data_IF_715801461644
#
_entry.id   IF_715801461644
#
_cell.length_a   1.000
_cell.length_b   1.000
_cell.length_c   1.000
_cell.angle_alpha   90.00
_cell.angle_beta   90.00
_cell.angle_gamma   90.00
#
_symmetry.space_group_name_H-M   'P 1'
#
loop_
_entity.id
_entity.type
_entity.pdbx_description
1 polymer ?
#
# COMPACT_ATOMS: atom_id res chain seq x y z
N UNK A 1 -14.29 -9.35 -21.51
CA UNK A 1 -14.23 -10.10 -23.12
C UNK A 1 -13.75 -11.82 -22.83
N UNK A 2 -14.40 -12.79 -22.92
CA UNK A 2 -14.22 -13.92 -22.91
C UNK A 2 -12.72 -14.61 -22.48
N UNK A 3 -12.29 -14.96 -21.09
CA UNK A 3 -10.99 -15.33 -20.63
C UNK A 3 -10.63 -16.90 -20.83
N UNK A 4 -11.27 -17.48 -22.10
CA UNK A 4 -11.58 -18.92 -21.86
C UNK A 4 -10.19 -19.39 -23.11
N UNK A 5 -9.40 -18.28 -23.56
CA UNK A 5 -8.74 -18.86 -24.66
C UNK A 5 -7.43 -19.72 -24.55
N UNK A 6 -7.25 -19.91 -23.77
CA UNK A 6 -6.33 -21.23 -23.13
C UNK A 6 -6.64 -21.71 -21.98
N UNK A 7 -6.50 -23.15 -21.94
CA UNK A 7 -6.36 -23.70 -20.98
C UNK A 7 -5.09 -23.74 -20.10
N UNK A 8 -5.51 -23.45 -18.98
CA UNK A 8 -4.46 -22.94 -17.95
C UNK A 8 -4.17 -23.59 -16.65
N UNK A 9 -3.59 -24.23 -16.09
CA UNK A 9 -3.29 -24.31 -14.89
C UNK A 9 -2.38 -24.41 -14.05
N UNK A 10 -2.11 -23.42 -13.03
CA UNK A 10 -1.19 -23.30 -12.15
C UNK A 10 -0.69 -24.57 -11.51
N UNK A 11 0.38 -25.26 -11.33
CA UNK A 11 1.06 -26.60 -11.14
C UNK A 11 1.77 -25.98 -9.86
N UNK A 12 2.42 -24.85 -9.84
CA UNK A 12 3.30 -24.50 -8.51
C UNK A 12 3.33 -22.94 -8.47
N UNK A 13 2.77 -22.29 -7.36
CA UNK A 13 2.56 -20.97 -6.94
C UNK A 13 4.28 -20.03 -7.32
N UNK A 14 5.24 -20.77 -6.45
CA UNK A 14 6.42 -20.50 -6.81
C UNK A 14 6.59 -19.38 -5.05
N UNK A 15 8.17 -18.64 -5.11
CA UNK A 15 8.54 -18.23 -4.15
C UNK A 15 8.46 -16.74 -3.86
N UNK A 16 8.06 -16.00 -2.96
CA UNK A 16 8.35 -14.68 -2.96
C UNK A 16 10.03 -14.57 -2.58
N UNK A 17 10.97 -14.03 -3.09
CA UNK A 17 11.90 -13.99 -2.85
C UNK A 17 12.37 -12.28 -2.07
N UNK A 18 12.45 -11.91 -0.96
CA UNK A 18 12.75 -10.98 -0.41
C UNK A 18 13.51 -10.00 -1.07
N UNK A 19 15.22 -10.65 -1.15
CA UNK A 19 15.89 -9.66 -1.96
C UNK A 19 15.57 -9.92 -3.75
N UNK A 20 14.77 -10.40 -4.28
CA UNK A 20 14.16 -9.96 -5.55
C UNK A 20 12.83 -9.19 -5.58
N UNK A 21 12.27 -9.25 -5.23
CA UNK A 21 10.84 -8.71 -4.82
C UNK A 21 10.39 -7.31 -4.06
N UNK A 22 10.99 -7.10 -3.23
CA UNK A 22 11.87 -5.86 -2.30
C UNK A 22 13.19 -5.20 -2.53
N UNK A 23 13.83 -5.22 -3.25
CA UNK A 23 15.18 -4.74 -3.47
C UNK A 23 14.58 -3.69 -4.52
N UNK A 24 16.57 -3.02 -4.66
CA UNK A 24 16.65 -1.93 -5.91
C UNK A 24 15.70 -2.14 -7.28
N UNK A 25 15.96 -3.60 -7.72
CA UNK A 25 14.95 -3.89 -9.10
C UNK A 25 13.63 -4.75 -8.72
N UNK A 26 13.16 -4.80 -7.58
CA UNK A 26 11.97 -5.19 -7.69
C UNK A 26 11.50 -4.90 -8.82
N UNK A 27 11.04 -3.75 -9.71
CA UNK A 27 9.85 -3.50 -10.17
C UNK A 27 9.83 -4.56 -11.69
N UNK A 28 10.93 -5.47 -12.01
CA UNK A 28 11.36 -6.20 -12.94
C UNK A 28 10.57 -7.81 -12.50
N UNK A 29 9.97 -7.86 -10.80
CA UNK A 29 9.97 -9.06 -10.27
C UNK A 29 7.76 -8.66 -10.02
N UNK A 30 7.58 -7.44 -10.81
CA UNK A 30 5.71 -7.35 -10.23
C UNK A 30 5.31 -7.21 -11.73
N UNK A 31 4.26 -7.56 -11.83
CA UNK A 31 3.21 -7.44 -13.01
C UNK A 31 2.16 -5.83 -12.40
N UNK A 32 1.85 -5.52 -13.19
CA UNK A 32 0.52 -4.34 -13.06
C UNK A 32 -0.43 -4.69 -14.19
N UNK A 33 -1.65 -5.13 -13.81
CA UNK A 33 -2.32 -5.50 -14.83
C UNK A 33 -3.95 -4.55 -14.31
N UNK A 34 -4.01 -3.43 -15.69
CA UNK A 34 -5.09 -2.81 -15.23
C UNK A 34 -6.57 -3.75 -15.74
N UNK A 35 -7.20 -3.60 -14.24
CA UNK A 35 -8.33 -4.45 -13.96
C UNK A 35 -10.06 -3.07 -14.57
N UNK A 36 -9.38 -1.99 -13.88
CA UNK A 36 -10.37 -1.02 -14.26
C UNK A 36 -9.74 0.44 -15.03
N UNK A 37 -10.49 1.61 -15.22
CA UNK A 37 -9.73 3.06 -15.65
C UNK A 37 -8.35 3.59 -14.65
N UNK A 38 -9.17 3.13 -13.19
CA UNK A 38 -8.87 3.56 -12.14
C UNK A 38 -7.99 2.60 -11.51
N UNK A 39 -8.10 1.15 -11.29
CA UNK A 39 -7.75 0.16 -10.52
C UNK A 39 -6.84 -1.00 -11.25
N UNK A 40 -5.46 -1.06 -11.30
CA UNK A 40 -4.27 -1.88 -11.28
C UNK A 40 -4.29 -3.17 -10.23
N UNK A 41 -3.99 -4.77 -10.37
CA UNK A 41 -3.94 -5.55 -9.42
C UNK A 41 -2.47 -5.39 -9.72
N UNK A 42 -1.57 -5.65 -8.94
CA UNK A 42 -0.15 -5.74 -8.65
C UNK A 42 0.01 -7.54 -8.48
N UNK A 43 0.85 -8.28 -9.39
CA UNK A 43 0.95 -9.41 -8.79
C UNK A 43 2.49 -10.07 -9.51
N UNK A 44 2.99 -11.02 -8.18
CA UNK A 44 4.32 -10.78 -8.17
C UNK A 44 4.73 -12.33 -8.75
N UNK A 45 5.60 -12.07 -9.61
CA UNK A 45 6.44 -12.92 -10.38
C UNK A 45 7.27 -13.63 -9.65
N UNK A 46 6.49 -14.49 -8.91
CA UNK A 46 7.62 -15.81 -7.98
C UNK A 46 8.43 -17.07 -8.74
N UNK A 47 9.18 -16.92 -8.03
CA UNK A 47 10.84 -18.00 -8.67
C UNK A 47 10.08 -19.26 -8.48
N UNK A 48 10.22 -20.43 -9.63
CA UNK A 48 10.25 -21.55 -9.78
C UNK A 48 8.42 -21.43 -9.53
N UNK A 49 7.39 -20.50 -10.10
CA UNK A 49 6.27 -20.46 -10.16
C UNK A 49 6.45 -21.54 -11.80
N UNK A 50 5.45 -22.51 -12.07
CA UNK A 50 5.64 -23.04 -12.99
C UNK A 50 3.88 -23.08 -13.28
N UNK A 51 3.50 -22.49 -14.68
CA UNK A 51 2.21 -22.38 -15.44
C UNK A 51 1.86 -24.33 -16.47
N UNK A 52 1.16 -24.27 -16.58
CA UNK A 52 0.73 -25.07 -17.72
C UNK A 52 -0.39 -24.55 -18.63
N UNK A 53 0.12 -25.00 -19.91
CA UNK A 53 -0.88 -24.81 -20.41
C UNK A 53 -1.38 -25.35 -22.14
N UNK A 54 -2.44 -25.31 -22.92
CA UNK A 54 -1.94 -26.20 -24.13
C UNK A 54 -2.02 -25.30 -25.59
N UNK A 55 -1.46 -25.77 -26.28
CA UNK A 55 -1.53 -24.51 -27.57
C UNK A 55 -1.22 -25.85 -28.63
N UNK A 56 -2.33 -25.53 -29.48
CA UNK A 56 -2.55 -26.93 -30.96
C UNK A 56 -2.59 -28.30 -30.15
N UNK A 57 -3.12 -28.47 -29.38
CA UNK A 57 -3.28 -29.80 -28.26
C UNK A 57 -1.79 -30.00 -27.65
N UNK A 58 -1.03 -29.51 -27.59
CA UNK A 58 0.11 -29.95 -27.13
C UNK A 58 0.17 -28.97 -26.03
N UNK A 59 0.81 -29.70 -24.74
CA UNK A 59 1.08 -28.90 -23.65
C UNK A 59 2.43 -28.77 -23.38
N UNK A 60 2.44 -27.11 -23.41
CA UNK A 60 3.93 -26.39 -22.25
C UNK A 60 3.64 -26.58 -20.96
N UNK A 61 4.89 -26.13 -20.33
CA UNK A 61 5.41 -26.03 -19.36
C UNK A 61 6.13 -24.36 -19.33
N UNK A 62 5.77 -23.45 -18.46
CA UNK A 62 6.31 -22.29 -18.26
C UNK A 62 7.22 -22.52 -16.72
N UNK A 63 8.38 -22.72 -16.77
CA UNK A 63 8.88 -22.56 -15.11
C UNK A 63 9.61 -20.68 -15.35
N UNK A 64 9.58 -20.12 -14.17
CA UNK A 64 10.27 -18.71 -13.88
C UNK A 64 11.52 -19.42 -12.72
N UNK A 65 12.71 -19.01 -13.32
CA UNK A 65 13.45 -18.95 -12.41
C UNK A 65 14.35 -17.62 -12.09
N UNK A 66 15.51 -17.63 -10.73
CA UNK A 66 16.42 -16.54 -10.84
C UNK A 66 17.51 -17.19 -11.71
N UNK A 67 17.76 -15.86 -12.92
CA UNK A 67 19.31 -16.21 -13.27
C UNK A 67 20.47 -16.03 -12.32
N UNK A 68 21.44 -17.09 -12.98
CA UNK A 68 22.70 -16.75 -12.47
C UNK A 68 22.98 -16.02 -12.69
N UNK A 69 23.52 -14.91 -13.88
CA UNK A 69 24.00 -14.26 -14.93
C UNK A 69 23.47 -12.87 -14.92
N UNK A 70 21.75 -13.01 -14.38
CA UNK A 70 21.38 -11.29 -14.50
C UNK A 70 20.56 -12.18 -13.12
N UNK A 71 20.95 -11.32 -12.36
CA UNK A 71 19.80 -11.67 -10.43
C UNK A 71 18.60 -11.15 -10.73
N UNK A 72 18.63 -9.51 -11.37
CA UNK A 72 17.42 -8.71 -11.48
C UNK A 72 16.07 -8.82 -12.54
N UNK A 73 16.15 -9.55 -12.90
CA UNK A 73 15.63 -10.07 -14.04
C UNK A 73 15.09 -11.95 -13.89
N UNK A 74 14.05 -11.89 -14.04
CA UNK A 74 13.32 -13.24 -14.24
C UNK A 74 13.75 -14.02 -15.37
N UNK A 75 14.11 -15.24 -15.44
CA UNK A 75 14.39 -16.13 -16.45
C UNK A 75 13.24 -16.95 -16.59
N UNK A 76 12.75 -17.42 -18.02
CA UNK A 76 12.04 -17.94 -18.20
C UNK A 76 11.77 -19.25 -19.19
N UNK A 77 11.92 -20.66 -18.26
CA UNK A 77 12.21 -21.68 -19.29
C UNK A 77 10.99 -22.86 -19.92
N UNK A 78 10.75 -22.91 -21.26
CA UNK A 78 9.83 -23.71 -21.20
C UNK A 78 10.34 -25.18 -21.48
N UNK A 79 9.65 -25.85 -20.17
CA UNK A 79 10.03 -27.24 -20.19
C UNK A 79 9.61 -27.98 -21.04
N UNK A 80 8.84 -27.96 -21.89
CA UNK A 80 9.39 -28.43 -23.05
C UNK A 80 10.25 -28.36 -24.27
N UNK A 81 10.77 -27.33 -24.05
CA UNK A 81 12.29 -27.24 -24.75
C UNK A 81 13.32 -28.03 -24.67
N UNK A 82 13.98 -29.03 -25.43
CA UNK A 82 14.68 -29.86 -25.17
C UNK A 82 16.40 -29.27 -24.85
N UNK A 83 16.27 -28.05 -25.26
CA UNK A 83 17.57 -27.17 -25.21
C UNK A 83 17.71 -26.64 -23.84
N UNK A 84 16.73 -26.85 -23.06
CA UNK A 84 16.69 -26.11 -21.83
C UNK A 84 16.79 -24.35 -21.68
N UNK A 85 16.43 -23.86 -22.98
CA UNK A 85 17.03 -22.47 -22.95
C UNK A 85 16.09 -21.55 -22.24
N UNK A 86 17.44 -20.44 -21.31
CA UNK A 86 16.68 -19.71 -20.86
C UNK A 86 16.25 -17.99 -21.60
N UNK A 87 15.30 -18.05 -21.16
CA UNK A 87 14.47 -16.70 -22.10
C UNK A 87 14.56 -16.02 -21.10
N UNK A 88 14.59 -14.07 -21.64
CA UNK A 88 14.49 -13.19 -21.06
C UNK A 88 12.53 -12.44 -20.76
N UNK A 89 11.83 -13.00 -21.56
CA UNK A 89 10.51 -12.85 -21.44
C UNK A 89 9.41 -14.30 -21.64
N UNK A 90 8.32 -14.24 -21.01
CA UNK A 90 7.28 -15.46 -21.28
C UNK A 90 7.16 -15.47 -22.93
N UNK A 91 7.17 -14.70 -23.46
CA UNK A 91 6.83 -13.85 -24.73
C UNK A 91 7.29 -14.81 -25.92
N UNK A 92 8.77 -15.01 -25.46
CA UNK A 92 10.48 -15.15 -25.86
C UNK A 92 10.00 -16.57 -25.87
N UNK A 93 10.34 -17.10 -24.56
CA UNK A 93 10.17 -18.38 -24.39
C UNK A 93 8.98 -19.45 -25.25
N UNK A 94 7.66 -19.10 -25.34
CA UNK A 94 6.93 -19.72 -25.65
C UNK A 94 6.84 -19.34 -27.58
N UNK A 95 7.08 -18.48 -28.07
CA UNK A 95 7.10 -18.41 -29.37
C UNK A 95 8.05 -19.04 -29.86
N UNK A 96 9.53 -18.96 -29.69
CA UNK A 96 10.89 -19.41 -29.41
C UNK A 96 10.48 -21.43 -30.04
N UNK A 97 10.35 -22.10 -28.63
CA UNK A 97 9.75 -23.26 -28.09
C UNK A 97 8.76 -23.88 -29.29
N UNK A 98 7.67 -23.38 -29.62
CA UNK A 98 6.78 -23.36 -30.40
C UNK A 98 7.16 -23.30 -31.52
N UNK A 99 7.86 -22.21 -32.25
CA UNK A 99 8.24 -22.56 -33.58
C UNK A 99 9.70 -23.87 -33.60
N UNK A 100 10.00 -23.77 -32.65
CA UNK A 100 10.98 -25.55 -32.80
C UNK A 100 10.36 -26.78 -33.21
N UNK A 101 9.18 -26.50 -32.10
CA UNK A 101 8.73 -27.89 -31.95
C UNK A 101 7.89 -27.65 -33.81
N UNK A 102 7.19 -26.78 -33.88
CA UNK A 102 6.23 -27.19 -34.87
C UNK A 102 6.41 -26.44 -36.29
N UNK A 103 7.90 -25.88 -36.50
CA UNK A 103 8.34 -25.37 -38.08
C UNK A 103 7.32 -24.16 -38.11
N UNK A 104 6.59 -23.64 -37.07
CA UNK A 104 4.98 -22.31 -37.44
C UNK A 104 5.88 -20.83 -36.64
N UNK A 105 6.08 -20.06 -37.72
CA UNK A 105 5.94 -18.83 -36.95
C UNK A 105 4.99 -18.40 -35.80
N UNK A 106 4.83 -17.99 -35.23
CA UNK A 106 3.36 -17.51 -34.09
C UNK A 106 3.78 -16.39 -33.26
N UNK A 107 2.67 -15.87 -32.60
CA UNK A 107 2.77 -14.41 -31.48
C UNK A 107 1.54 -14.82 -30.41
N UNK A 108 2.06 -15.68 -29.71
CA UNK A 108 1.06 -15.62 -28.60
C UNK A 108 1.35 -14.87 -27.18
N UNK A 109 0.77 -14.16 -26.57
CA UNK A 109 1.43 -13.48 -25.50
C UNK A 109 1.84 -14.10 -24.29
N UNK A 110 2.70 -13.62 -23.71
CA UNK A 110 3.38 -14.22 -22.83
C UNK A 110 2.41 -14.09 -21.57
N UNK A 111 1.94 -12.52 -20.78
CA UNK A 111 1.72 -12.69 -19.98
C UNK A 111 -0.31 -13.10 -20.15
N UNK A 112 -0.97 -13.08 -21.10
CA UNK A 112 -1.93 -13.81 -21.23
C UNK A 112 -2.00 -15.49 -21.01
N UNK A 113 -0.63 -16.11 -21.43
CA UNK A 113 -0.04 -17.68 -21.18
C UNK A 113 0.36 -18.00 -19.75
N UNK A 114 0.78 -16.49 -19.25
CA UNK A 114 1.09 -17.30 -17.88
C UNK A 114 -0.09 -16.84 -17.06
N UNK A 115 -1.18 -16.70 -17.19
CA UNK A 115 -2.42 -16.29 -16.72
C UNK A 115 -2.65 -15.62 -15.52
N UNK A 116 -1.53 -14.64 -15.71
CA UNK A 116 -1.72 -13.64 -14.85
C UNK A 116 -3.22 -12.50 -14.83
N UNK A 117 -3.80 -12.62 -16.08
CA UNK A 117 -5.28 -12.16 -16.44
C UNK A 117 -6.39 -13.19 -15.73
N UNK A 118 -5.89 -14.44 -15.31
CA UNK A 118 -6.97 -15.22 -14.75
C UNK A 118 -6.95 -14.75 -13.05
N UNK A 119 -8.26 -14.11 -12.98
CA UNK A 119 -8.36 -13.95 -11.39
C UNK A 119 -7.97 -14.89 -10.06
N UNK A 120 -8.46 -16.49 -10.41
CA UNK A 120 -7.82 -17.56 -9.86
C UNK A 120 -6.46 -17.24 -9.29
N UNK A 121 -6.04 -17.51 -10.52
CA UNK A 121 -4.46 -17.81 -10.43
C UNK A 121 -3.97 -16.28 -10.06
N UNK A 122 -4.15 -15.32 -10.64
CA UNK A 122 -3.71 -14.03 -9.95
C UNK A 122 -4.03 -14.04 -8.14
N UNK A 123 -4.95 -14.72 -7.35
CA UNK A 123 -5.31 -14.70 -5.87
C UNK A 123 -4.50 -15.76 -5.47
N UNK A 124 -4.02 -16.37 -6.03
CA UNK A 124 -3.33 -17.81 -5.54
C UNK A 124 -1.75 -17.59 -5.17
N UNK A 125 -1.16 -16.47 -6.68
CA UNK A 125 -0.19 -15.81 -6.33
C UNK A 125 0.19 -14.60 -5.30
N UNK A 126 -1.27 -13.99 -4.97
CA UNK A 126 -0.61 -13.03 -4.55
C UNK A 126 -1.02 -13.57 -2.21
N UNK A 127 -1.57 -14.81 -2.25
CA UNK A 127 -1.13 -15.60 -0.74
C UNK A 127 0.15 -15.26 -0.21
N UNK A 128 0.19 -14.94 0.86
CA UNK A 128 1.18 -14.49 1.64
C UNK A 128 1.80 -12.55 1.71
N UNK A 129 1.67 -12.55 0.34
CA UNK A 129 2.42 -11.48 0.03
C UNK A 129 1.92 -9.96 1.49
N UNK A 130 2.90 -9.67 2.01
CA UNK A 130 2.78 -8.58 2.47
C UNK A 130 3.12 -7.53 2.89
N UNK A 131 3.60 -7.08 1.68
CA UNK A 131 4.00 -5.74 0.77
C UNK A 131 3.25 -6.12 -0.32
N UNK A 132 2.43 -5.00 -1.06
CA UNK A 132 2.13 -4.81 -2.66
C UNK A 132 3.17 -3.58 -2.97
N UNK A 133 4.07 -3.33 -3.75
CA UNK A 133 4.48 -2.35 -4.66
C UNK A 133 3.54 -1.89 -5.40
N UNK A 134 3.71 -0.49 -5.23
CA UNK A 134 3.10 0.73 -6.40
C UNK A 134 3.25 1.24 -6.69
N UNK A 135 2.79 1.92 -7.73
CA UNK A 135 3.43 3.14 -9.13
C UNK A 135 2.64 4.15 -8.67
N UNK A 136 3.00 5.31 -8.46
CA UNK A 136 2.82 6.56 -8.76
C UNK A 136 3.14 7.73 -9.68
N UNK A 137 2.29 8.07 -10.45
CA UNK A 137 2.87 8.92 -11.43
C UNK A 137 3.25 10.75 -10.60
N UNK A 138 3.89 11.35 -10.91
CA UNK A 138 4.65 12.88 -11.16
C UNK A 138 5.12 13.43 -11.54
N UNK A 139 4.26 14.33 -12.38
CA UNK A 139 4.64 15.08 -13.80
C UNK A 139 4.86 13.73 -14.81
N UNK A 140 5.95 13.67 -15.60
CA UNK A 140 5.86 12.60 -16.56
C UNK A 140 7.04 11.31 -15.73
N UNK A 141 7.36 11.60 -14.91
CA UNK A 141 8.30 10.25 -14.30
C UNK A 141 7.29 9.83 -13.35
N UNK A 142 7.37 7.78 -13.42
CA UNK A 142 6.52 7.15 -12.60
C UNK A 142 7.47 6.77 -11.74
N UNK A 143 6.74 6.68 -10.45
CA UNK A 143 7.80 6.37 -9.01
C UNK A 143 7.21 4.85 -8.84
N UNK A 144 8.01 3.81 -8.62
CA UNK A 144 7.84 2.84 -7.92
C UNK A 144 8.28 2.51 -6.73
N UNK A 145 6.89 2.34 -5.78
CA UNK A 145 7.18 2.17 -4.09
C UNK A 145 7.33 0.85 -3.72
N UNK A 146 8.64 0.16 -2.81
CA UNK A 146 8.32 -0.66 -2.76
C UNK A 146 8.99 -1.28 -1.27
N UNK A 147 9.05 -0.05 -0.62
CA UNK A 147 9.24 -0.31 0.55
C UNK A 147 8.37 1.16 1.70
N UNK A 148 8.07 0.69 2.70
CA UNK A 148 7.17 1.98 3.25
C UNK A 148 7.61 1.42 5.21
N UNK A 149 8.56 2.33 5.04
CA UNK A 149 8.51 2.68 6.58
C UNK A 149 7.81 2.75 7.75
N UNK A 150 7.91 1.55 8.65
CA UNK A 150 6.73 1.40 10.13
C UNK A 150 6.69 2.38 11.35
N UNK A 151 6.13 2.82 11.62
CA UNK A 151 6.21 3.77 12.45
C UNK A 151 4.69 3.61 13.25
N UNK A 152 4.88 4.02 14.89
CA UNK A 152 4.38 3.60 15.98
C UNK A 152 4.02 5.28 16.06
N UNK A 153 4.53 5.97 16.05
CA UNK A 153 4.31 7.42 15.85
C UNK A 153 3.54 8.66 15.50
N UNK A 154 2.31 8.86 15.50
CA UNK A 154 1.42 9.72 14.97
C UNK A 154 2.13 11.10 14.66
N UNK A 155 3.09 11.77 15.52
CA UNK A 155 3.99 12.89 15.33
C UNK A 155 4.48 12.86 13.70
N UNK A 156 5.38 11.89 13.68
CA UNK A 156 5.69 11.86 12.12
C UNK A 156 4.89 11.54 11.31
N UNK A 157 3.28 11.06 10.45
CA UNK A 157 3.26 10.85 9.59
C UNK A 157 3.16 9.62 9.01
N UNK A 158 3.93 8.77 9.75
CA UNK A 158 4.40 7.49 8.74
C UNK A 158 5.65 7.47 7.69
N UNK A 159 6.14 8.70 7.61
CA UNK A 159 8.29 8.49 7.08
C UNK A 159 8.22 8.27 7.92
N UNK A 160 8.81 6.89 8.39
CA UNK A 160 10.26 6.08 8.64
C UNK A 160 11.06 5.75 7.81
N UNK A 161 12.44 5.61 8.90
CA UNK A 161 13.15 4.70 8.27
C UNK A 161 12.95 3.75 7.49
N UNK A 162 12.95 3.32 6.36
CA UNK A 162 12.73 2.18 5.34
C UNK A 162 11.95 2.38 4.32
N UNK A 163 11.70 3.56 3.97
CA UNK A 163 10.80 4.11 2.86
C UNK A 163 11.90 3.85 1.52
N UNK A 164 11.29 3.01 0.85
CA UNK A 164 12.35 2.59 -0.80
C UNK A 164 11.28 2.86 -1.80
N UNK A 165 12.10 3.03 -2.45
CA UNK A 165 11.67 3.89 -3.92
C UNK A 165 12.30 3.73 -5.12
N UNK A 166 12.00 3.58 -6.21
CA UNK A 166 12.84 3.80 -7.38
C UNK A 166 11.56 4.43 -8.81
N UNK A 167 12.54 5.01 -9.83
CA UNK A 167 11.93 5.24 -10.83
C UNK A 167 13.13 5.69 -12.16
N UNK A 168 12.82 5.82 -13.25
CA UNK A 168 13.26 5.47 -14.44
C UNK A 168 13.67 7.57 -14.71
N UNK A 169 15.11 7.60 -14.99
CA UNK A 169 15.74 9.17 -15.77
C UNK A 169 17.12 9.05 -16.35
N UNK A 170 17.05 9.98 -17.32
CA UNK A 170 18.39 10.37 -17.60
C UNK A 170 19.09 10.93 -16.75
N UNK A 171 20.57 10.20 -16.35
CA UNK A 171 21.07 10.69 -15.57
C UNK A 171 22.55 11.08 -16.47
N UNK A 172 23.65 12.10 -16.98
CA UNK A 172 24.81 12.39 -17.81
C UNK A 172 24.17 11.51 -19.12
N UNK A 173 22.86 11.85 -19.95
CA UNK A 173 22.44 11.58 -20.81
C UNK A 173 22.33 9.85 -21.09
N UNK A 174 22.50 9.05 -20.29
CA UNK A 174 21.83 7.98 -20.23
C UNK A 174 20.72 7.43 -19.44
N UNK A 175 20.04 6.49 -19.72
CA UNK A 175 18.90 5.97 -19.02
C UNK A 175 19.33 5.64 -17.83
N UNK A 176 19.53 5.95 -16.88
CA UNK A 176 19.39 5.41 -14.92
C UNK A 176 18.00 5.08 -14.38
N UNK A 177 18.38 4.40 -13.61
CA UNK A 177 17.80 3.68 -12.20
C UNK A 177 18.26 4.76 -10.92
N UNK A 178 16.81 5.53 -10.72
CA UNK A 178 17.18 6.05 -9.84
C UNK A 178 16.54 5.60 -8.27
N UNK A 179 17.35 5.23 -7.31
CA UNK A 179 16.79 4.69 -6.18
C UNK A 179 16.80 5.46 -5.03
N UNK A 180 15.58 5.87 -4.40
CA UNK A 180 15.69 6.69 -3.28
C UNK A 180 14.90 5.71 -1.70
N UNK A 181 15.95 6.09 -0.58
CA UNK A 181 15.53 5.51 0.25
C UNK A 181 15.57 6.53 1.76
N UNK A 182 14.83 6.43 2.83
CA UNK A 182 14.70 7.10 3.63
C UNK A 182 15.62 6.18 4.92
N UNK A 183 16.30 6.39 5.98
CA UNK A 183 17.44 5.68 6.36
C UNK A 183 17.14 6.80 7.55
N UNK A 184 17.59 5.70 8.71
CA UNK A 184 17.38 6.59 10.30
C UNK A 184 17.41 8.12 10.55
N UNK A 185 18.95 7.76 9.69
CA UNK A 185 19.74 9.22 10.25
C UNK A 185 19.86 10.04 9.05
N UNK A 186 19.27 9.53 8.05
CA UNK A 186 19.67 10.66 6.78
C UNK A 186 18.47 9.62 5.21
N UNK A 187 18.80 10.63 4.23
CA UNK A 187 18.72 9.87 2.89
C UNK A 187 19.11 9.94 2.23
N UNK A 188 18.88 9.34 1.16
CA UNK A 188 20.00 8.73 -0.21
C UNK A 188 19.04 8.41 -1.36
N UNK A 189 19.92 9.07 -2.11
CA UNK A 189 19.94 8.14 -3.76
C UNK A 189 21.09 7.85 -3.99
N UNK A 190 20.58 6.70 -4.96
CA UNK A 190 21.59 5.40 -5.76
C UNK A 190 21.20 5.53 -6.96
N UNK A 191 22.00 5.79 -7.70
CA UNK A 191 22.16 5.74 -9.15
C UNK A 191 22.78 4.77 -9.40
N UNK A 192 21.84 4.11 -10.76
CA UNK A 192 22.43 2.63 -11.19
C UNK A 192 22.62 2.59 -13.11
N UNK A 193 23.71 2.28 -13.44
CA UNK A 193 23.28 2.32 -14.83
C UNK A 193 23.78 0.53 -15.25
N UNK A 194 23.41 -0.16 -16.04
CA UNK A 194 23.47 -2.04 -16.54
C UNK A 194 23.26 -2.34 -15.38
N UNK A 195 22.71 -2.07 -14.51
CA UNK A 195 22.71 -2.87 -13.27
C UNK A 195 24.13 -2.18 -11.54
N UNK A 196 24.77 -1.75 -12.20
CA UNK A 196 25.61 -1.25 -11.53
C UNK A 196 25.58 0.17 -10.41
N UNK A 197 25.84 0.15 -9.58
CA UNK A 197 25.69 1.23 -8.72
C UNK A 197 26.57 2.21 -9.12
N UNK A 198 26.43 3.52 -9.80
CA UNK A 198 27.45 4.10 -10.59
C UNK A 198 27.96 5.80 -9.49
N UNK A 199 26.85 6.04 -8.97
CA UNK A 199 26.85 7.01 -8.13
C UNK A 199 25.43 7.18 -6.76
N UNK A 200 26.01 7.75 -5.51
CA UNK A 200 25.21 7.82 -4.49
C UNK A 200 25.29 9.00 -3.51
N UNK A 201 23.85 9.78 -3.52
CA UNK A 201 24.16 11.05 -3.06
C UNK A 201 23.17 10.92 -1.51
N UNK A 202 23.76 11.27 -0.49
CA UNK A 202 22.99 11.34 0.77
C UNK A 202 23.16 12.75 1.49
N UNK A 203 22.45 13.05 2.37
CA UNK A 203 22.26 13.86 2.58
C UNK A 203 20.92 13.42 3.86
N UNK A 204 20.97 14.74 5.12
CA UNK A 204 20.28 14.45 6.08
C UNK A 204 18.27 14.74 5.69
N UNK A 205 18.15 15.31 4.90
CA UNK A 205 16.91 15.60 4.20
C UNK A 205 16.71 15.13 2.86
N UNK A 206 15.33 14.68 2.33
CA UNK A 206 15.85 13.98 0.93
C UNK A 206 15.86 15.75 -0.35
N UNK A 207 15.45 17.06 0.30
CA UNK A 207 15.75 17.94 -0.19
C UNK A 207 17.03 18.41 -0.25
N UNK A 208 18.10 17.96 0.86
CA UNK A 208 19.48 18.04 0.42
C UNK A 208 20.12 17.14 -0.66
N UNK A 209 19.54 15.86 -0.91
CA UNK A 209 19.94 14.42 -1.70
C UNK A 209 19.13 15.59 -3.35
N UNK A 210 18.28 15.88 -3.19
CA UNK A 210 17.53 16.19 -4.53
C UNK A 210 18.10 17.45 -5.27
N UNK A 211 18.73 18.63 -4.56
CA UNK A 211 19.41 19.83 -5.05
C UNK A 211 20.48 19.11 -5.50
N UNK A 212 21.61 18.50 -4.96
CA UNK A 212 22.52 17.67 -5.20
C UNK A 212 22.57 17.23 -6.69
N UNK A 213 21.39 17.02 -7.35
CA UNK A 213 21.45 16.38 -8.64
C UNK A 213 20.66 17.46 -9.60
N UNK A 214 20.64 18.65 -9.28
CA UNK A 214 19.86 19.56 -10.00
C UNK A 214 18.96 19.23 -11.41
N UNK A 215 18.35 17.54 -10.77
CA UNK A 215 16.67 17.26 -11.64
C UNK A 215 15.48 17.92 -11.56
N UNK A 216 15.46 18.97 -10.70
CA UNK A 216 14.39 19.52 -10.44
C UNK A 216 14.47 20.66 -10.53
N UNK A 217 15.04 21.55 -11.45
CA UNK A 217 14.67 23.05 -11.95
C UNK A 217 13.57 23.39 -12.25
N UNK A 218 12.18 22.73 -12.12
CA UNK A 218 10.82 22.73 -12.10
C UNK A 218 10.34 23.20 -10.66
N UNK A 219 10.87 22.50 -9.70
CA UNK A 219 10.85 23.10 -8.17
C UNK A 219 11.74 24.44 -8.02
N UNK A 220 12.68 24.98 -8.57
CA UNK A 220 13.44 26.23 -8.62
C UNK A 220 12.23 27.42 -9.30
N UNK A 221 11.02 27.01 -10.09
CA UNK A 221 10.61 27.72 -10.19
C UNK A 221 9.26 28.95 -9.18
N UNK A 222 9.20 28.07 -8.06
CA UNK A 222 8.72 28.71 -7.01
C UNK A 222 9.68 29.21 -6.30
N UNK A 223 10.89 29.57 -6.74
CA UNK A 223 11.73 30.43 -5.63
C UNK A 223 12.24 31.58 -6.50
N UNK A 224 11.85 31.61 -8.21
CA UNK A 224 12.31 32.62 -8.77
C UNK A 224 11.08 33.34 -9.45
N UNK A 225 9.89 33.14 -8.54
CA UNK A 225 8.61 34.02 -8.63
C UNK A 225 8.69 35.62 -8.35
N UNK A 226 8.04 36.12 -9.05
CA UNK A 226 8.40 37.61 -8.64
C UNK A 226 7.80 37.72 -7.14
N UNK A 227 6.48 37.30 -6.66
CA UNK A 227 6.09 36.89 -5.09
C UNK A 227 6.40 35.97 -4.17
N UNK A 228 6.43 36.48 -3.08
CA UNK A 228 6.96 35.65 -2.08
C UNK A 228 5.68 34.66 -1.42
N UNK A 229 4.55 34.80 -2.05
CA UNK A 229 3.39 34.43 -2.38
C UNK A 229 2.81 33.25 -3.23
N UNK A 230 2.21 31.93 -2.83
CA UNK A 230 2.14 31.07 -3.42
C UNK A 230 0.37 30.81 -2.84
N UNK A 231 -0.68 30.92 -4.27
CA UNK A 231 -1.42 30.10 -3.87
C UNK A 231 -1.90 28.92 -4.42
N UNK A 232 -1.43 27.67 -3.40
CA UNK A 232 -1.55 26.13 -3.90
C UNK A 232 -2.29 25.41 -5.00
N UNK A 233 -3.54 25.84 -5.00
CA UNK A 233 -4.51 25.36 -6.33
C UNK A 233 -4.21 25.75 -7.58
N UNK A 234 -4.42 26.80 -7.74
CA UNK A 234 -3.15 27.38 -8.97
C UNK A 234 -1.90 27.16 -9.44
N UNK A 235 -1.09 26.75 -8.68
CA UNK A 235 -0.03 26.03 -8.64
C UNK A 235 -0.09 24.80 -9.13
N UNK A 236 -1.36 23.57 -8.69
CA UNK A 236 -1.38 22.49 -8.49
C UNK A 236 -2.34 22.53 -10.23
N UNK A 237 -2.94 23.00 -10.13
CA UNK A 237 -3.57 23.61 -11.81
C UNK A 237 -2.50 23.26 -12.97
N UNK A 238 -1.30 23.83 -12.98
CA UNK A 238 -0.43 23.56 -13.95
C UNK A 238 0.24 22.33 -13.64
N UNK A 239 0.14 21.55 -12.63
CA UNK A 239 0.71 19.94 -12.88
C UNK A 239 -0.05 18.87 -12.82
N UNK A 240 -1.69 19.08 -12.73
CA UNK A 240 -2.90 18.70 -13.13
C UNK A 240 -4.09 19.20 -13.88
N UNK A 241 -4.67 17.93 -14.46
CA UNK A 241 -5.70 18.91 -15.62
C UNK A 241 -6.66 19.39 -14.44
N UNK A 242 -7.39 20.21 -15.40
CA UNK A 242 -8.17 21.38 -14.91
C UNK A 242 -9.62 20.46 -14.05
N UNK A 243 -9.57 19.40 -14.28
CA UNK A 243 -10.41 18.80 -14.13
C UNK A 243 -10.19 17.44 -12.91
N UNK A 244 -9.11 17.66 -12.47
CA UNK A 244 -8.45 16.32 -11.40
C UNK A 244 -9.54 16.93 -9.88
N UNK A 245 -10.03 15.91 -8.97
CA UNK A 245 -10.37 16.19 -8.11
C UNK A 245 -9.39 15.74 -7.03
N UNK A 246 -8.98 16.93 -6.63
CA UNK A 246 -7.72 16.21 -5.48
C UNK A 246 -8.67 15.15 -4.02
N UNK A 247 -7.95 13.95 -4.19
CA UNK A 247 -8.27 13.16 -2.82
C UNK A 247 -7.03 13.96 -1.43
N UNK A 248 -7.72 13.92 -0.25
CA UNK A 248 -7.38 14.41 0.70
C UNK A 248 -5.48 13.78 1.05
N UNK A 249 -5.35 13.23 0.95
CA UNK A 249 -4.27 12.57 1.40
C UNK A 249 -2.67 12.81 0.21
N UNK A 250 -3.23 12.82 -0.99
CA UNK A 250 -2.36 14.12 -1.79
C UNK A 250 -2.33 15.14 -1.32
N UNK A 251 -3.00 16.18 -1.10
CA UNK A 251 -2.85 17.32 -0.97
C UNK A 251 -1.78 17.49 0.29
N UNK A 252 -2.30 16.61 1.30
CA UNK A 252 -1.23 16.21 2.82
C UNK A 252 0.21 16.25 1.69
N UNK A 253 0.17 15.01 0.53
CA UNK A 253 1.77 14.86 0.44
C UNK A 253 2.00 16.07 0.06
N UNK A 254 1.57 17.43 -0.78
CA UNK A 254 2.41 18.68 -1.00
C UNK A 254 2.11 19.23 -0.16
N UNK A 255 1.42 19.70 0.62
CA UNK A 255 1.57 20.49 2.25
C UNK A 255 2.59 19.88 2.84
N UNK A 256 3.09 18.69 2.78
CA UNK A 256 4.16 18.17 4.19
C UNK A 256 5.47 18.41 2.68
N UNK A 257 5.17 18.11 1.46
CA UNK A 257 6.86 19.00 0.61
C UNK A 257 6.57 20.52 0.63
N UNK A 258 5.42 21.22 0.82
CA UNK A 258 6.08 22.88 0.71
C UNK A 258 6.39 23.25 2.10
N UNK A 259 6.18 22.22 3.32
CA UNK A 259 6.39 22.59 4.51
C UNK A 259 8.26 22.49 4.82
N UNK A 260 8.54 21.63 3.99
CA UNK A 260 10.13 21.00 3.72
C UNK A 260 10.85 21.60 2.88
N UNK A 261 10.39 22.08 1.78
CA UNK A 261 10.52 23.45 0.72
C UNK A 261 11.09 24.79 1.33
N UNK A 262 10.65 24.56 2.75
CA UNK A 262 11.28 26.22 4.01
C UNK A 262 9.75 27.18 4.00
N UNK A 263 8.62 26.88 2.92
CA UNK A 263 7.08 27.27 2.87
C UNK A 263 6.20 27.02 4.06
N UNK A 264 5.59 27.99 4.66
CA UNK A 264 5.17 28.83 5.59
C UNK A 264 3.28 28.51 5.03
N UNK A 265 2.69 28.00 5.67
CA UNK A 265 1.14 28.24 5.27
C UNK A 265 1.00 29.45 6.11
N UNK A 266 -0.13 30.49 5.35
CA UNK A 266 -0.52 31.53 5.53
C UNK A 266 -2.11 31.95 5.81
N UNK A 267 -2.52 30.86 5.34
CA UNK A 267 -4.39 31.06 5.11
C UNK A 267 -4.65 31.36 6.51
N UNK A 268 -5.62 32.02 6.82
CA UNK A 268 -6.21 32.37 8.04
C UNK A 268 -7.30 32.06 8.30
N UNK A 269 -8.14 31.52 6.99
CA UNK A 269 -9.65 31.19 6.69
C UNK A 269 -9.80 29.91 6.52
N UNK A 270 -10.62 29.18 7.08
CA UNK A 270 -11.14 27.78 7.21
C UNK A 270 -11.85 27.58 5.90
N UNK A 271 -11.69 26.20 5.61
CA UNK A 271 -12.07 25.77 4.22
C UNK A 271 -13.36 25.83 4.13
N UNK A 272 -14.39 25.79 5.19
CA UNK A 272 -15.90 26.43 4.85
C UNK A 272 -15.74 27.78 4.39
N UNK A 273 -14.89 28.87 4.41
CA UNK A 273 -14.57 30.35 4.08
C UNK A 273 -14.08 30.52 2.73
N UNK A 274 -13.09 29.20 2.30
CA UNK A 274 -12.71 29.44 1.29
C UNK A 274 -11.90 28.46 0.59
N UNK A 275 -11.77 28.27 -0.54
CA UNK A 275 -10.85 26.95 -0.98
C UNK A 275 -9.15 27.36 -1.28
N UNK A 276 -9.08 28.92 -1.57
CA UNK A 276 -7.98 29.12 -1.62
C UNK A 276 -6.58 28.78 -0.40
N UNK A 277 -5.50 28.44 -1.06
CA UNK A 277 -4.42 27.76 -0.01
C UNK A 277 -3.24 28.85 0.22
N UNK A 278 -2.70 29.73 0.90
CA UNK A 278 -2.15 30.64 0.93
C UNK A 278 -0.66 30.00 1.72
N UNK A 279 0.48 29.93 0.90
CA UNK A 279 2.13 29.49 1.23
C UNK A 279 2.79 30.70 0.92
N UNK A 280 3.67 30.92 2.17
CA UNK A 280 4.45 31.97 1.51
C UNK A 280 6.32 31.46 1.93
N UNK A 281 7.32 32.12 0.99
CA UNK A 281 8.47 31.29 0.89
C UNK A 281 9.31 32.28 1.64
N UNK A 282 8.93 33.30 2.43
CA UNK A 282 9.71 34.44 2.92
C UNK A 282 10.03 33.86 4.45
N UNK A 283 11.53 34.59 4.66
CA UNK A 283 11.75 33.86 6.40
C UNK A 283 10.67 34.41 7.46
N UNK A 284 10.53 35.69 7.15
CA UNK A 284 9.38 36.10 7.73
C UNK A 284 7.89 36.06 7.16
N UNK A 285 7.17 35.51 7.69
CA UNK A 285 5.82 35.14 7.48
C UNK A 285 4.68 36.72 7.31
N UNK A 286 4.89 37.33 9.07
CA UNK A 286 3.45 37.92 9.19
C UNK A 286 4.05 38.90 8.10
N UNK A 287 4.43 39.69 7.76
CA UNK A 287 3.93 40.69 6.43
C UNK A 287 3.44 39.29 6.01
N UNK A 288 3.67 38.69 5.14
CA UNK A 288 2.90 38.26 4.16
C UNK A 288 1.54 37.69 4.80
N UNK A 289 1.25 37.44 6.21
CA UNK A 289 -0.17 36.56 6.70
C UNK A 289 -0.88 37.59 7.01
N UNK A 290 -0.41 39.10 7.08
CA UNK A 290 -0.87 40.17 7.22
C UNK A 290 -1.05 41.09 6.29
N UNK A 291 -0.84 41.03 5.08
CA UNK A 291 -1.28 41.18 3.90
C UNK A 291 -2.47 40.29 3.65
N UNK A 292 -2.28 38.81 3.07
CA UNK A 292 -3.30 37.73 2.69
C UNK A 292 -4.22 38.43 4.04
N UNK A 293 -4.49 38.69 4.88
CA UNK A 293 -5.31 38.96 5.74
C UNK A 293 -6.23 40.16 5.69
N UNK A 294 -5.28 41.25 5.11
CA UNK A 294 -6.03 42.39 4.94
C UNK A 294 -6.68 42.15 3.25
N UNK A 295 -6.03 41.92 2.51
CA UNK A 295 -6.65 41.52 1.55
C UNK A 295 -8.11 40.47 1.27
N UNK A 296 -7.86 40.01 2.43
CA UNK A 296 -9.39 39.02 2.37
C UNK A 296 -10.20 39.89 3.63
N UNK A 297 -10.11 40.49 4.44
CA UNK A 297 -10.87 41.42 5.38
C UNK A 297 -11.85 42.70 4.42
N UNK A 298 -10.86 42.80 2.91
CA UNK A 298 -11.17 44.15 1.99
C UNK A 298 -11.77 43.50 0.49
N UNK A 299 -12.22 42.04 1.01
CA UNK A 299 -12.90 41.33 -0.29
C UNK A 299 -12.04 41.19 -1.14
N UNK A 300 -10.79 41.62 -1.67
CA UNK A 300 -9.49 41.80 -2.76
C UNK A 300 -9.31 40.68 -3.07
N UNK A 301 -9.50 39.54 -2.48
CA UNK A 301 -9.80 38.41 -2.78
C UNK A 301 -11.25 38.19 -3.78
N UNK A 302 -10.47 37.95 -4.84
CA UNK A 302 -12.01 37.02 -6.03
C UNK A 302 -12.39 36.08 -5.45
N UNK A 303 -13.30 35.78 -4.37
CA UNK A 303 -13.62 34.47 -3.66
C UNK A 303 -15.71 34.82 -4.00
N UNK A 304 -15.61 33.74 -4.91
CA UNK A 304 -17.12 33.35 -4.96
C UNK A 304 -17.22 32.21 -3.48
N UNK A 305 -17.76 32.50 -2.61
CA UNK A 305 -18.08 31.68 -1.86
C UNK A 305 -18.80 30.71 -2.43
N UNK A 306 -18.89 29.42 -2.68
CA UNK A 306 -19.45 28.07 -2.43
C UNK A 306 -20.86 28.82 -2.29
N UNK A 307 -21.68 28.23 -3.04
CA UNK A 307 -23.49 28.49 -2.47
C UNK A 307 -23.36 27.28 -1.79
N UNK A 308 -23.15 28.02 -0.39
CA UNK A 308 -23.55 26.58 0.88
C UNK A 308 -24.53 25.72 0.60
N UNK A 309 -23.71 24.15 0.25
CA UNK A 309 -24.62 23.30 -0.96
C UNK A 309 -24.41 22.14 0.51
N UNK A 310 -24.73 22.96 1.80
CA UNK A 310 -25.00 21.76 3.02
C UNK A 310 -25.77 20.85 2.66
N UNK A 311 -26.90 20.71 1.86
CA UNK A 311 -27.36 19.35 1.09
C UNK A 311 -26.26 18.33 0.54
N UNK A 312 -25.10 18.84 -0.46
CA UNK A 312 -24.86 18.09 -0.86
C UNK A 312 -23.19 17.48 -0.06
N UNK A 313 -22.84 18.21 0.96
CA UNK A 313 -21.90 17.88 2.39
C UNK A 313 -22.67 16.88 2.72
N UNK A 314 -23.46 17.64 3.56
CA UNK A 314 -24.57 16.36 4.15
C UNK A 314 -24.95 15.29 3.80
N UNK A 315 -25.09 15.20 2.47
CA UNK A 315 -26.09 14.36 1.36
C UNK A 315 -24.78 12.78 1.56
N UNK A 316 -23.23 13.79 1.25
CA UNK A 316 -22.14 12.75 0.75
C UNK A 316 -21.56 12.25 2.40
N UNK A 317 -21.81 13.01 3.36
CA UNK A 317 -21.55 12.37 4.55
C UNK A 317 -22.87 11.17 5.26
N UNK A 318 -23.92 11.63 5.46
CA UNK A 318 -24.95 10.79 5.18
C UNK A 318 -24.50 9.19 4.31
N UNK A 319 -24.26 9.68 3.01
CA UNK A 319 -24.34 8.38 1.78
C UNK A 319 -22.80 7.34 2.30
N UNK A 320 -22.02 8.21 3.01
CA UNK A 320 -20.45 7.99 3.66
C UNK A 320 -20.76 6.89 5.18
N UNK A 321 -21.61 7.62 5.39
CA UNK A 321 -22.01 6.99 7.20
C UNK A 321 -22.99 5.79 6.90
N UNK A 322 -23.95 5.80 6.10
CA UNK A 322 -25.06 4.33 5.52
C UNK A 322 -24.34 3.46 4.84
N UNK A 323 -23.16 3.97 4.14
CA UNK A 323 -22.19 2.85 3.35
C UNK A 323 -21.49 2.32 4.85
N UNK A 324 -20.72 2.93 5.81
CA UNK A 324 -20.10 2.46 6.95
C UNK A 324 -21.40 1.42 7.35
N UNK A 325 -22.17 1.57 7.68
CA UNK A 325 -22.67 1.01 8.46
C UNK A 325 -23.61 -0.37 8.17
N UNK A 326 -23.46 -0.18 6.46
CA UNK A 326 -24.02 -1.39 5.87
C UNK A 326 -23.17 -2.27 5.44
N UNK A 327 -21.94 -1.74 5.10
CA UNK A 327 -20.51 -2.69 5.10
C UNK A 327 -20.25 -3.26 6.63
N UNK A 328 -20.55 -2.91 7.28
CA UNK A 328 -20.11 -3.63 9.19
C UNK A 328 -21.17 -4.65 8.78
N UNK A 329 -22.91 -4.25 8.16
CA UNK A 329 -23.63 -5.61 8.98
C UNK A 329 -23.55 -6.08 8.31
N UNK A 330 -22.92 -6.27 6.44
CA UNK A 330 -22.90 -7.10 5.48
C UNK A 330 -21.39 -8.03 6.29
N UNK A 331 -20.48 -7.41 6.98
CA UNK A 331 -19.18 -8.04 7.38
C UNK A 331 -19.89 -8.75 8.74
N UNK A 332 -20.73 -8.63 9.83
CA UNK A 332 -22.05 -9.37 10.38
C UNK A 332 -21.97 -11.01 10.07
N UNK A 333 -23.19 -10.52 8.78
CA UNK A 333 -23.96 -11.49 8.12
C UNK A 333 -22.64 -12.63 7.36
N UNK A 334 -21.31 -11.94 6.80
CA UNK A 334 -20.72 -12.98 6.03
C UNK A 334 -19.68 -13.82 6.67
N UNK A 335 -19.77 -13.58 8.67
CA UNK A 335 -18.57 -13.92 8.88
C UNK A 335 -19.75 -15.68 9.11
N UNK A 336 -18.58 -16.59 8.61
CA UNK A 336 -18.21 -18.21 9.04
C UNK A 336 -18.46 -18.53 10.01
N UNK A 337 -17.37 -18.10 10.89
CA UNK A 337 -16.59 -18.27 12.34
C UNK A 337 -17.58 -18.37 13.21
N UNK A 338 -18.94 -18.52 13.58
CA UNK A 338 -19.80 -19.12 14.08
C UNK A 338 -20.14 -17.76 14.68
N UNK A 339 -20.89 -17.58 16.17
CA UNK A 339 -21.16 -16.46 16.81
C UNK A 339 -19.65 -16.06 17.44
N UNK A 340 -18.82 -16.92 17.36
CA UNK A 340 -17.45 -15.74 18.56
C UNK A 340 -17.31 -14.86 17.22
N UNK A 341 -17.37 -15.03 16.11
CA UNK A 341 -16.49 -14.45 14.67
C UNK A 341 -17.70 -12.93 14.68
N UNK A 342 -18.49 -13.12 15.14
CA UNK A 342 -19.34 -11.89 14.87
C UNK A 342 -19.72 -11.15 15.98
N UNK A 343 -19.47 -11.91 17.15
CA UNK A 343 -19.35 -11.04 18.44
C UNK A 343 -18.10 -10.30 18.12
N UNK A 344 -16.23 -10.75 17.68
CA UNK A 344 -15.71 -9.89 17.68
C UNK A 344 -15.66 -9.09 16.86
N UNK A 345 -16.50 -8.75 15.66
CA UNK A 345 -16.56 -7.84 14.74
C UNK A 345 -17.55 -6.89 15.66
N UNK A 346 -18.39 -7.24 16.46
CA UNK A 346 -19.63 -6.02 16.83
C UNK A 346 -18.77 -5.42 18.24
N UNK A 347 -17.67 -6.16 18.88
CA UNK A 347 -16.87 -5.54 20.02
C UNK A 347 -16.06 -4.81 19.54
N UNK A 348 -15.64 -4.47 18.01
CA UNK A 348 -14.92 -3.29 17.92
C UNK A 348 -15.53 -1.99 18.27
N UNK A 349 -16.63 -2.14 18.03
CA UNK A 349 -17.52 -0.49 18.25
C UNK A 349 -18.51 -0.63 19.17
N UNK A 350 -18.57 -1.67 19.84
CA UNK A 350 -19.40 -1.72 21.01
C UNK A 350 -19.40 -0.51 22.26
N UNK A 351 -18.13 -0.71 22.42
CA UNK A 351 -17.75 0.05 23.28
C UNK A 351 -18.13 1.84 23.20
N UNK A 352 -17.29 2.09 21.66
CA UNK A 352 -17.49 3.26 21.36
C UNK A 352 -18.67 4.00 20.91
N UNK A 353 -20.10 3.64 20.66
CA UNK A 353 -21.15 3.70 20.51
C UNK A 353 -22.17 3.63 21.31
N UNK A 354 -23.86 4.13 21.25
CA UNK A 354 -24.32 4.00 22.38
C UNK A 354 -25.56 3.28 22.05
N UNK A 355 -26.32 1.87 22.77
CA UNK A 355 -27.07 0.88 22.67
C UNK A 355 -28.24 1.45 21.63
N UNK A 356 -28.89 2.56 21.98
CA UNK A 356 -29.81 2.83 20.75
C UNK A 356 -29.27 3.25 19.33
N UNK A 357 -28.23 3.67 19.32
CA UNK A 357 -27.37 3.83 17.88
C UNK A 357 -27.17 2.97 17.14
N UNK A 358 -26.43 2.14 18.10
CA UNK A 358 -26.20 0.28 17.10
C UNK A 358 -27.50 -0.32 17.13
N UNK A 359 -28.40 -0.62 17.86
CA UNK A 359 -29.29 -1.09 18.31
C UNK A 359 -30.33 -0.46 16.66
N UNK A 360 -30.51 1.03 16.38
CA UNK A 360 -31.29 1.39 15.43
C UNK A 360 -30.31 1.29 13.88
N UNK A 361 -29.19 1.33 13.87
CA UNK A 361 -28.35 1.27 12.69
C UNK A 361 -28.43 -0.64 12.21
N UNK A 362 -27.87 -1.71 13.02
CA UNK A 362 -27.63 -2.51 12.63
C UNK A 362 -28.83 -3.65 13.66
N UNK A 363 -30.03 -3.00 13.80
CA UNK A 363 -31.42 -3.80 14.14
C UNK A 363 -30.92 -5.04 14.68
N UNK A 364 -29.84 -4.81 15.66
CA UNK A 364 -29.41 -6.41 16.60
C UNK A 364 -30.07 -5.93 18.17
N UNK A 365 -30.17 -6.82 18.89
CA UNK A 365 -30.91 -7.08 20.52
C UNK A 365 -29.49 -6.36 21.04
N UNK A 366 -30.41 -6.02 21.69
CA UNK A 366 -30.09 -5.25 23.69
C UNK A 366 -28.88 -6.29 24.03
N UNK A 367 -29.16 -7.50 24.35
CA UNK A 367 -28.31 -8.58 24.78
C UNK A 367 -27.04 -8.83 23.95
N UNK A 368 -27.26 -8.93 22.85
CA UNK A 368 -26.43 -8.91 21.93
C UNK A 368 -24.87 -8.24 22.08
N UNK A 369 -25.76 -6.68 22.25
CA UNK A 369 -25.01 -5.22 22.49
C UNK A 369 -24.24 -5.39 23.69
N UNK A 370 -24.87 -6.09 24.91
CA UNK A 370 -24.25 -5.83 26.32
C UNK A 370 -23.28 -7.22 26.43
N UNK A 371 -23.18 -8.09 25.22
CA UNK A 371 -22.34 -9.29 25.73
C UNK A 371 -21.03 -9.18 24.67
N UNK A 372 -21.26 -8.04 23.50
CA UNK A 372 -20.26 -7.70 22.64
C UNK A 372 -19.59 -6.57 23.37
N UNK A 373 -19.80 -5.76 24.27
CA UNK A 373 -19.08 -4.76 25.32
C UNK A 373 -18.58 -5.70 26.25
N UNK A 374 -19.30 -6.59 27.23
CA UNK A 374 -18.81 -7.53 27.73
C UNK A 374 -17.01 -8.04 27.09
N UNK A 375 -17.70 -8.59 26.06
CA UNK A 375 -16.36 -9.23 25.16
C UNK A 375 -15.20 -8.24 25.05
N UNK A 376 -15.67 -7.26 24.79
CA UNK A 376 -14.77 -6.27 24.17
C UNK A 376 -13.75 -5.85 25.43
N UNK A 377 -14.72 -5.94 26.78
CA UNK A 377 -13.45 -5.69 28.14
C UNK A 377 -12.87 -6.88 28.66
N UNK A 378 -13.42 -7.58 28.37
CA UNK A 378 -12.62 -8.83 29.02
C UNK A 378 -11.38 -9.34 28.00
N UNK A 379 -11.35 -9.35 26.10
CA UNK A 379 -10.65 -9.71 25.65
C UNK A 379 -9.96 -8.93 24.93
N UNK A 380 -10.52 -7.84 24.89
CA UNK A 380 -10.13 -6.69 23.85
C UNK A 380 -10.70 -6.35 22.48
N UNK A 381 -11.22 -5.44 22.03
CA UNK A 381 -11.99 -5.58 20.54
C UNK A 381 -11.46 -5.72 19.79
N UNK A 382 -12.35 -6.75 19.04
CA UNK A 382 -11.65 -7.10 18.24
C UNK A 382 -10.91 -8.18 17.88
N UNK A 383 -10.70 -8.87 19.18
CA UNK A 383 -9.05 -9.73 19.77
C UNK A 383 -10.02 -11.37 19.46
N UNK A 384 -9.13 -12.42 19.34
CA UNK A 384 -9.23 -13.52 20.01
C UNK A 384 -9.94 -13.91 21.53
N UNK A 385 -10.94 -14.45 21.26
CA UNK A 385 -11.01 -15.07 23.56
C UNK A 385 -9.47 -15.18 23.63
N UNK A 386 -9.35 -14.82 25.15
CA UNK A 386 -8.21 -15.04 25.85
C UNK A 386 -8.53 -16.21 26.13
N UNK A 387 -7.21 -17.59 25.61
CA UNK A 387 -7.37 -18.60 26.61
C UNK A 387 -6.68 -18.59 27.78
N UNK A 388 -7.71 -18.76 29.11
CA UNK A 388 -7.09 -18.55 30.21
C UNK A 388 -6.11 -19.74 30.32
N UNK A 389 -5.13 -19.16 31.37
CA UNK A 389 -4.16 -20.14 31.55
C UNK A 389 -5.00 -21.68 32.41
N UNK A 390 -4.65 -22.53 32.45
CA UNK A 390 -5.28 -23.64 33.11
C UNK A 390 -4.32 -23.65 34.24
N UNK A 391 -4.77 -23.25 35.54
CA UNK A 391 -4.47 -23.53 36.47
C UNK A 391 -4.72 -24.55 37.05
N UNK A 392 -3.64 -25.03 36.87
CA UNK A 392 -3.41 -26.78 38.22
C UNK A 392 -3.08 -26.07 39.19
N UNK A 393 -4.39 -26.35 40.42
CA UNK A 393 -3.86 -25.94 41.79
C UNK A 393 -3.65 -27.38 42.01
N UNK A 394 -2.40 -28.21 42.55
CA UNK A 394 -2.56 -28.87 43.31
C UNK A 394 -2.93 -28.36 44.84
N UNK A 395 -3.90 -28.95 44.98
CA UNK A 395 -4.36 -28.77 46.67
C UNK A 395 -3.54 -28.84 47.57
N UNK A 396 -3.19 -29.97 47.53
CA UNK A 396 -2.06 -30.06 48.58
C UNK A 396 -0.26 -30.23 48.06
N UNK A 397 0.61 -29.78 49.03
CA UNK A 397 2.23 -30.25 48.63
C UNK A 397 2.26 -31.56 49.21
N UNK A 398 3.58 -32.42 48.41
CA UNK A 398 3.95 -33.60 48.85
C UNK A 398 4.08 -33.99 50.20
N UNK A 399 4.68 -32.67 51.03
CA UNK A 399 4.31 -32.32 52.31
C UNK A 399 3.12 -32.77 53.20
N UNK A 400 2.52 -32.05 52.63
CA UNK A 400 0.92 -32.06 53.41
C UNK A 400 0.32 -33.38 52.90
N UNK A 401 0.79 -34.15 51.89
CA UNK A 401 0.05 -35.66 51.68
C UNK A 401 0.96 -36.35 52.55
N UNK A 402 2.21 -36.27 52.69
CA UNK A 402 2.88 -37.02 53.53
C UNK A 402 2.30 -36.95 54.85
N UNK A 403 1.67 -35.79 55.64
CA UNK A 403 1.31 -34.75 56.86
C UNK A 403 0.01 -35.72 57.00
N UNK A 404 -1.14 -35.78 55.88
CA UNK A 404 -2.09 -36.65 56.41
C UNK A 404 -1.90 -37.87 56.16
N UNK A 405 -1.09 -38.88 55.55
CA UNK A 405 -0.59 -39.87 55.34
C UNK A 405 -0.54 -40.49 56.55
N UNK A 406 0.90 -39.80 57.89
CA UNK A 406 0.89 -40.09 58.84
C UNK A 406 -0.11 -40.04 59.71
N UNK A 407 -0.67 -38.95 59.89
CA UNK A 407 -2.00 -38.67 60.68
C UNK A 407 -2.69 -40.23 60.66
N UNK A 408 -3.32 -40.78 59.39
CA UNK A 408 -4.59 -41.52 59.16
C UNK A 408 -3.48 -43.07 59.86
N UNK A 409 -2.19 -43.29 59.60
CA UNK A 409 -1.43 -44.25 59.93
C UNK A 409 -1.19 -44.65 61.57
N UNK A 410 -1.18 -43.42 61.73
CA UNK A 410 -0.74 -43.80 63.35
C UNK A 410 -2.57 -43.81 64.11
N UNK A 411 -4.00 -43.44 63.33
CA UNK A 411 -4.93 -43.69 64.37
C UNK A 411 -5.36 -44.96 64.08
N UNK A 412 -5.00 -46.04 63.95
CA UNK A 412 -5.34 -47.49 63.66
C UNK A 412 -4.43 -48.69 64.45
N UNK A 413 -4.02 -47.57 65.58
CA UNK A 413 -3.71 -48.63 65.95
C UNK A 413 -3.84 -48.21 67.80
N UNK A 414 -5.12 -49.19 67.90
CA UNK A 414 -5.39 -49.52 69.14
C UNK A 414 -6.68 -50.60 69.16
#
# INVERSE_FOLDING_TARGET
MSTDKYKRQLLATGDIIETLHYSVFAINWWIFIKKTPEKYSCIPICVNMRIKFELNKTEFIIRIIKQSNNIYQPGYICETDQAAMVYSTPTAAINETYKKLFNVQTRYSGPLVMGFDDEKIAEELQVGVLFFPFKISVYNITVFIFALGSSTLEELNFTDPGYQSSFSHKFRGKQSLIVQSILKDKCQKDIYQQAEKIQTYSGISPKDVWSKLKILNNIDGWKNQQSSIIELSSHLIWVYSENYEFIDWKLQAWRSMMRKVGCTNITHFTKKQSFFEFWTNSLDPSNDRNLISYLYIKNLLNYNPPEPDIKNDNLKMHNTIDKFWKSFDESIHMNKRGFDGKMRILSVIADNFGHREIREKLKISNDLISAAKKYAHTNGPGCVVMTKPIITKSRVSEIQDQEFEAFFASGFKN
#
